data_IF_100724922316
#
_entry.id   IF_100724922316
#
_cell.length_a   1.000
_cell.length_b   1.000
_cell.length_c   1.000
_cell.angle_alpha   90.00
_cell.angle_beta   90.00
_cell.angle_gamma   90.00
#
_symmetry.space_group_name_H-M   'P 1'
#
loop_
_entity.id
_entity.type
_entity.pdbx_description
1 polymer ?
#
# COMPACT_ATOMS: atom_id res chain seq x y z
N UNK A 1 14.11 12.02 8.07
CA UNK A 1 13.66 10.33 8.42
C UNK A 1 12.67 10.16 7.26
N UNK A 2 11.42 10.79 7.63
CA UNK A 2 10.53 10.04 6.32
C UNK A 2 10.58 9.96 5.00
N UNK A 3 11.54 10.62 4.04
CA UNK A 3 11.93 10.44 3.09
C UNK A 3 12.39 8.78 3.05
N UNK A 4 13.52 8.60 3.49
CA UNK A 4 14.38 7.61 3.91
C UNK A 4 13.33 6.29 3.68
N UNK A 5 12.65 6.28 4.42
CA UNK A 5 11.71 5.14 5.11
C UNK A 5 10.28 4.90 4.15
N UNK A 6 10.09 6.15 2.75
CA UNK A 6 9.45 6.01 1.79
C UNK A 6 9.61 5.74 0.35
N UNK A 7 11.46 6.49 0.36
CA UNK A 7 12.21 5.96 -0.74
C UNK A 7 11.58 4.59 -1.68
N UNK A 8 11.22 5.00 -3.23
CA UNK A 8 11.12 3.68 -3.39
C UNK A 8 10.10 2.82 -3.03
N UNK A 9 9.07 3.10 -1.97
CA UNK A 9 8.40 1.82 -0.84
C UNK A 9 8.36 0.69 -2.18
N UNK A 10 7.45 0.71 -2.91
CA UNK A 10 6.90 -0.31 -3.78
C UNK A 10 7.06 -0.99 -4.14
N UNK A 11 9.05 -1.43 -4.49
CA UNK A 11 9.96 -2.01 -5.06
C UNK A 11 10.38 -2.56 -3.50
N UNK A 12 10.33 -2.34 -2.11
CA UNK A 12 11.40 -3.25 -1.45
C UNK A 12 9.98 -3.52 -0.59
N UNK A 13 8.93 -3.03 -0.53
CA UNK A 13 7.77 -3.55 0.69
C UNK A 13 8.22 -4.64 1.00
N UNK A 14 8.85 -4.64 2.60
CA UNK A 14 8.54 -5.71 3.15
C UNK A 14 7.31 -6.62 3.45
N UNK A 15 7.18 -8.20 3.27
CA UNK A 15 6.31 -9.09 3.68
C UNK A 15 6.09 -9.66 4.93
N UNK A 16 7.88 -9.96 5.48
CA UNK A 16 7.50 -10.45 7.04
C UNK A 16 7.73 -9.36 7.94
N UNK A 17 6.82 -9.95 8.79
CA UNK A 17 6.06 -9.25 10.32
C UNK A 17 7.33 -8.94 10.76
N UNK A 18 8.69 -9.92 10.74
CA UNK A 18 9.98 -8.88 11.52
C UNK A 18 10.28 -7.58 11.32
N UNK A 19 10.75 -7.66 9.76
CA UNK A 19 10.65 -6.50 8.88
C UNK A 19 9.80 -5.21 9.06
N UNK A 20 8.63 -5.40 9.16
CA UNK A 20 7.59 -4.14 9.13
C UNK A 20 7.92 -3.65 10.57
N UNK A 21 7.99 -4.56 11.65
CA UNK A 21 7.99 -4.46 12.86
C UNK A 21 9.41 -3.43 13.31
N UNK A 22 10.32 -3.68 12.83
CA UNK A 22 11.82 -3.00 12.70
C UNK A 22 11.32 -1.77 11.96
N UNK A 23 10.69 -1.37 11.22
CA UNK A 23 10.60 -0.03 10.71
C UNK A 23 9.40 0.46 11.00
N UNK A 24 8.67 0.26 11.67
CA UNK A 24 7.39 0.78 12.45
C UNK A 24 8.25 1.22 13.88
N UNK A 25 8.97 0.61 14.20
CA UNK A 25 10.34 0.52 15.91
C UNK A 25 10.94 2.13 15.17
N UNK A 26 11.67 2.11 14.19
CA UNK A 26 12.03 3.44 13.64
C UNK A 26 11.17 4.39 13.85
N UNK A 27 9.92 4.49 13.55
CA UNK A 27 8.78 5.46 13.42
C UNK A 27 8.34 5.82 15.18
N UNK A 28 7.89 5.26 15.41
CA UNK A 28 7.51 4.96 16.93
C UNK A 28 8.92 5.90 17.64
N UNK A 29 10.29 5.38 17.47
CA UNK A 29 11.13 6.22 17.79
C UNK A 29 11.20 7.41 17.49
N UNK A 30 11.46 7.84 16.37
CA UNK A 30 11.06 9.32 15.70
C UNK A 30 9.66 9.80 16.35
N UNK A 31 8.96 9.53 16.37
CA UNK A 31 7.69 10.42 17.09
C UNK A 31 7.83 10.62 18.49
N UNK A 32 8.23 9.40 19.14
CA UNK A 32 9.10 10.13 20.77
C UNK A 32 10.00 11.34 21.00
N UNK A 33 10.91 11.21 19.80
CA UNK A 33 12.17 12.11 19.64
C UNK A 33 11.31 13.72 19.64
N UNK A 34 10.28 13.62 18.62
CA UNK A 34 9.83 15.06 18.12
C UNK A 34 8.78 15.43 19.22
N UNK A 35 7.93 14.69 20.09
CA UNK A 35 7.46 14.95 21.15
C UNK A 35 7.67 15.24 22.18
N UNK A 36 9.63 14.88 22.60
CA UNK A 36 9.90 14.60 23.73
C UNK A 36 9.36 14.08 24.53
N UNK A 37 9.06 12.93 24.46
CA UNK A 37 8.06 11.52 25.50
C UNK A 37 8.48 10.58 25.44
N UNK A 38 9.79 10.14 26.43
CA UNK A 38 9.78 8.76 26.74
C UNK A 38 9.15 7.74 27.37
N UNK A 39 7.92 8.35 28.08
CA UNK A 39 7.28 7.50 29.00
C UNK A 39 6.95 5.98 27.95
N UNK A 40 6.67 4.89 28.67
CA UNK A 40 6.20 3.34 28.24
C UNK A 40 5.40 3.25 28.45
N UNK A 41 4.05 3.69 29.15
CA UNK A 41 3.08 3.57 29.34
C UNK A 41 2.26 3.02 28.19
N UNK A 42 1.46 1.81 28.58
CA UNK A 42 0.37 1.12 27.16
C UNK A 42 -0.08 2.54 26.82
N UNK A 43 -0.60 2.33 25.12
CA UNK A 43 -0.88 3.56 24.59
C UNK A 43 -0.34 5.14 24.13
N UNK A 44 0.43 5.64 24.80
CA UNK A 44 1.37 6.49 24.92
C UNK A 44 1.62 6.68 23.39
N UNK A 45 2.17 5.82 22.39
CA UNK A 45 2.41 5.87 21.16
C UNK A 45 1.59 6.02 20.12
N UNK A 46 0.42 4.97 20.57
CA UNK A 46 -0.81 5.88 19.54
C UNK A 46 -1.40 7.28 19.54
N UNK A 47 -1.28 7.24 20.98
CA UNK A 47 -1.66 8.84 20.73
C UNK A 47 -0.29 10.08 20.31
N UNK A 48 1.16 9.72 20.39
CA UNK A 48 1.78 10.23 19.54
C UNK A 48 1.55 10.57 18.35
N UNK A 49 1.52 9.37 17.85
CA UNK A 49 1.44 8.73 16.13
C UNK A 49 0.23 9.69 15.52
N UNK A 50 -0.90 9.36 16.25
CA UNK A 50 -2.29 10.06 15.68
C UNK A 50 -2.16 11.95 16.29
N UNK A 51 -1.27 12.40 17.35
CA UNK A 51 -1.15 13.95 17.59
C UNK A 51 -0.44 15.00 16.59
N UNK A 52 0.24 13.95 15.74
CA UNK A 52 1.38 14.13 14.73
C UNK A 52 0.96 13.93 13.50
N UNK A 53 -0.56 13.24 12.94
CA UNK A 53 -0.78 12.56 12.08
C UNK A 53 -0.18 11.70 11.25
N UNK A 54 0.71 10.83 11.63
CA UNK A 54 1.16 9.89 11.09
C UNK A 54 1.11 8.00 11.13
N UNK A 55 0.05 8.15 10.38
CA UNK A 55 -0.55 6.66 10.18
C UNK A 55 0.45 5.24 9.99
N UNK A 56 0.28 4.28 10.20
CA UNK A 56 0.89 2.99 9.67
C UNK A 56 1.89 3.12 8.89
N UNK A 57 3.50 3.01 8.86
CA UNK A 57 4.01 2.98 7.36
C UNK A 57 3.98 1.62 6.73
N UNK A 58 2.69 1.04 7.04
CA UNK A 58 2.85 -0.33 6.02
C UNK A 58 1.43 -0.14 5.21
N UNK A 59 0.60 1.09 6.16
CA UNK A 59 -0.51 1.53 5.66
C UNK A 59 -0.13 2.24 4.17
N UNK A 60 0.57 3.38 4.71
CA UNK A 60 1.29 4.37 3.54
C UNK A 60 2.25 3.40 2.61
N UNK A 61 2.75 1.99 2.65
CA UNK A 61 3.33 1.49 1.96
C UNK A 61 2.48 0.81 0.94
N UNK A 62 1.54 0.34 1.79
CA UNK A 62 0.06 -0.35 0.83
C UNK A 62 -0.65 0.92 -0.26
N UNK A 63 -0.86 1.64 -0.11
CA UNK A 63 -1.30 3.43 -0.29
C UNK A 63 -0.17 4.04 -2.05
N UNK A 64 0.91 3.62 -1.69
CA UNK A 64 2.34 3.79 -2.24
C UNK A 64 2.40 2.92 -3.58
N UNK A 65 2.19 1.88 -3.54
CA UNK A 65 2.16 0.53 -3.76
C UNK A 65 0.64 0.50 -4.97
N UNK A 66 -0.43 0.72 -4.50
CA UNK A 66 -1.70 1.22 -5.45
C UNK A 66 -1.78 2.21 -5.98
N UNK A 67 -1.02 3.13 -5.70
CA UNK A 67 -0.74 4.19 -6.86
C UNK A 67 -0.03 4.27 -7.60
N UNK A 68 1.04 3.60 -7.39
CA UNK A 68 1.96 2.92 -8.64
C UNK A 68 1.36 2.02 -9.77
N UNK A 69 0.35 0.87 -9.32
CA UNK A 69 -0.31 0.03 -9.85
C UNK A 69 -1.75 1.10 -10.67
N UNK A 70 -1.85 2.01 -10.17
CA UNK A 70 -2.63 2.88 -10.82
C UNK A 70 -2.00 4.00 -12.07
N UNK A 71 -1.08 4.29 -11.81
CA UNK A 71 -0.38 5.56 -12.57
C UNK A 71 -0.55 4.32 -13.70
N UNK A 72 0.68 3.13 -13.66
CA UNK A 72 0.54 2.13 -14.58
C UNK A 72 -0.31 1.88 -15.75
N UNK A 73 -1.87 1.75 -14.74
CA UNK A 73 -2.92 1.62 -15.56
C UNK A 73 -3.31 2.62 -16.77
N UNK A 74 -3.30 3.64 -16.12
CA UNK A 74 -3.36 4.72 -16.76
C UNK A 74 -2.34 5.27 -17.40
N UNK A 75 -1.44 4.53 -17.91
CA UNK A 75 -0.20 5.19 -18.62
C UNK A 75 0.83 6.19 -18.20
N UNK A 76 0.56 6.81 -16.59
CA UNK A 76 1.06 7.55 -16.28
C UNK A 76 2.69 7.55 -15.76
N UNK A 77 3.29 6.14 -16.05
CA UNK A 77 4.37 5.84 -15.36
C UNK A 77 4.87 4.86 -16.88
N UNK A 78 6.37 5.25 -16.48
CA UNK A 78 7.21 4.45 -17.25
C UNK A 78 7.46 3.02 -17.15
N UNK A 79 6.52 2.58 -16.55
CA UNK A 79 6.18 1.12 -16.03
C UNK A 79 5.40 0.67 -17.07
N UNK A 80 5.51 -0.58 -18.01
CA UNK A 80 4.41 -1.56 -18.09
C UNK A 80 4.19 -2.28 -17.94
N UNK A 81 2.98 -2.49 -17.83
CA UNK A 81 2.32 -3.91 -16.87
C UNK A 81 2.31 -4.89 -17.94
N UNK A 82 3.44 -6.04 -17.49
CA UNK A 82 3.41 -7.44 -17.95
C UNK A 82 2.36 -8.56 -18.29
N UNK A 83 2.60 -8.53 -19.72
CA UNK A 83 1.35 -9.20 -20.23
C UNK A 83 1.10 -10.26 -19.54
N UNK A 84 1.18 -10.59 -18.39
CA UNK A 84 0.61 -12.08 -17.80
C UNK A 84 -0.69 -11.32 -16.92
N UNK A 85 -1.08 -9.73 -16.50
CA UNK A 85 -1.82 -8.96 -16.19
C UNK A 85 -3.10 -9.11 -16.64
N UNK A 86 -4.08 -9.92 -16.87
CA UNK A 86 -5.14 -10.07 -17.99
C UNK A 86 -6.15 -9.54 -17.24
N UNK A 87 -7.17 -8.54 -17.53
CA UNK A 87 -8.10 -7.95 -17.22
C UNK A 87 -8.99 -8.99 -16.91
N UNK A 88 -10.07 -8.98 -15.90
CA UNK A 88 -10.94 -10.17 -15.38
C UNK A 88 -11.80 -10.15 -16.54
N UNK A 89 -11.70 -11.68 -17.20
CA UNK A 89 -12.71 -12.15 -18.57
C UNK A 89 -13.95 -12.51 -17.81
N UNK A 90 -14.07 -12.80 -16.86
CA UNK A 90 -15.35 -13.25 -16.33
C UNK A 90 -16.25 -11.94 -15.83
N UNK A 91 -17.28 -11.85 -16.73
CA UNK A 91 -18.20 -10.69 -16.36
C UNK A 91 -19.52 -11.54 -15.46
N UNK A 92 -19.37 -11.69 -14.28
CA UNK A 92 -20.54 -11.90 -13.55
C UNK A 92 -20.75 -10.80 -13.01
N UNK A 93 -22.29 -10.22 -12.73
CA UNK A 93 -23.00 -9.37 -12.56
C UNK A 93 -22.22 -8.52 -10.98
N UNK A 94 -21.70 -9.01 -10.72
CA UNK A 94 -20.38 -8.41 -9.64
C UNK A 94 -19.11 -7.76 -9.78
N UNK A 95 -18.82 -8.53 -10.88
CA UNK A 95 -17.40 -7.96 -11.12
C UNK A 95 -17.45 -6.96 -12.06
N UNK A 96 -16.39 -6.02 -11.18
CA UNK A 96 -16.40 -4.90 -11.85
C UNK A 96 -14.83 -4.83 -13.06
N UNK A 97 -15.46 -3.90 -14.14
CA UNK A 97 -14.64 -4.45 -14.95
C UNK A 97 -12.84 -3.74 -15.03
N UNK A 98 -12.72 -2.98 -13.88
CA UNK A 98 -11.56 -2.39 -13.87
C UNK A 98 -10.73 -3.54 -12.66
N UNK A 99 -11.34 -4.99 -12.83
CA UNK A 99 -10.45 -5.81 -11.90
C UNK A 99 -9.63 -6.85 -12.35
N UNK A 100 -8.66 -7.23 -12.25
CA UNK A 100 -7.49 -8.25 -13.01
C UNK A 100 -7.64 -9.27 -12.21
N UNK A 101 -7.40 -10.62 -12.92
CA UNK A 101 -7.15 -11.65 -12.43
C UNK A 101 -6.14 -12.25 -11.95
N UNK A 102 -6.26 -12.90 -10.59
CA UNK A 102 -5.47 -13.14 -10.05
C UNK A 102 -4.46 -14.32 -10.44
N UNK A 103 -2.99 -13.41 -10.01
CA UNK A 103 -2.18 -14.51 -10.00
C UNK A 103 -2.11 -15.66 -9.49
N UNK A 104 -1.49 -16.55 -9.76
CA UNK A 104 -1.17 -18.30 -9.35
C UNK A 104 0.01 -18.49 -9.30
N UNK A 105 0.63 -17.75 -7.61
CA UNK A 105 2.29 -18.54 -7.49
C UNK A 105 2.53 -19.49 -6.99
N UNK A 106 3.62 -19.83 -6.97
CA UNK A 106 3.92 -21.46 -6.68
C UNK A 106 4.91 -21.61 -5.83
N UNK A 107 5.29 -20.30 -5.61
CA UNK A 107 6.36 -19.75 -4.54
C UNK A 107 6.21 -18.74 -3.53
N UNK A 108 6.54 -18.58 -2.13
CA UNK A 108 5.88 -17.88 -1.12
C UNK A 108 6.64 -16.53 -1.34
N UNK A 109 7.75 -16.09 -2.13
CA UNK A 109 8.47 -15.28 -2.58
C UNK A 109 7.31 -14.07 -3.51
N UNK A 110 7.72 -15.45 -4.59
CA UNK A 110 6.59 -14.80 -5.67
C UNK A 110 5.02 -14.11 -5.24
N UNK A 111 4.13 -15.36 -4.04
CA UNK A 111 3.23 -14.61 -3.79
C UNK A 111 3.55 -13.42 -3.10
N UNK A 112 4.15 -13.10 -2.30
CA UNK A 112 4.83 -11.75 -2.41
C UNK A 112 5.42 -10.61 -2.71
N UNK A 113 5.48 -11.09 -4.00
CA UNK A 113 6.03 -10.06 -5.12
C UNK A 113 5.19 -8.79 -5.39
N UNK A 114 5.62 -7.75 -5.88
CA UNK A 114 4.55 -6.44 -6.29
C UNK A 114 3.35 -6.47 -7.05
N UNK A 115 3.23 -8.05 -8.15
CA UNK A 115 1.97 -7.87 -9.00
C UNK A 115 1.48 -8.49 -8.04
N UNK A 116 1.23 -9.99 -7.90
CA UNK A 116 1.07 -10.79 -6.68
C UNK A 116 -0.02 -10.21 -5.82
N UNK A 117 0.40 -9.51 -4.65
CA UNK A 117 0.16 -8.91 -3.63
C UNK A 117 -0.88 -7.09 -3.96
N UNK A 118 -0.56 -6.55 -5.26
CA UNK A 118 -1.11 -5.51 -5.30
C UNK A 118 -2.59 -5.76 -6.06
N UNK A 119 -2.27 -6.47 -7.48
CA UNK A 119 -3.43 -7.66 -7.72
C UNK A 119 -4.58 -7.95 -6.64
N UNK A 120 -4.15 -8.36 -5.66
CA UNK A 120 -4.98 -9.20 -4.58
C UNK A 120 -5.51 -8.46 -3.94
N UNK A 121 -4.58 -6.87 -3.12
CA UNK A 121 -5.66 -5.47 -2.54
C UNK A 121 -6.37 -4.75 -4.00
N UNK A 122 -6.00 -5.03 -4.71
CA UNK A 122 -6.74 -3.68 -6.07
C UNK A 122 -7.93 -4.60 -5.98
N UNK A 123 -8.53 -5.72 -6.40
CA UNK A 123 -9.55 -6.51 -6.21
C UNK A 123 -10.12 -6.56 -4.99
N UNK A 124 -9.43 -6.26 -4.01
CA UNK A 124 -10.28 -5.74 -2.84
C UNK A 124 -11.33 -4.45 -2.51
N UNK A 125 -10.73 -3.07 -2.96
CA UNK A 125 -11.09 -2.24 -3.21
C UNK A 125 -12.89 -2.07 -3.53
N UNK A 126 -13.34 -0.72 -2.91
CA UNK A 126 -14.38 -1.04 -3.54
C UNK A 126 -14.36 -0.17 -4.59
N UNK A 127 -16.31 -0.84 -5.21
CA UNK A 127 -16.00 -0.50 -6.96
C UNK A 127 -15.85 1.41 -7.34
N UNK A 128 -16.73 1.95 -6.47
CA UNK A 128 -16.34 3.49 -6.55
C UNK A 128 -15.17 4.19 -6.42
N UNK A 129 -13.99 3.38 -5.98
CA UNK A 129 -12.48 3.70 -5.74
C UNK A 129 -11.87 3.41 -7.23
N UNK A 130 -12.12 1.91 -7.20
CA UNK A 130 -12.05 1.60 -8.75
C UNK A 130 -12.22 2.55 -10.33
N UNK A 131 -13.35 3.49 -9.59
CA UNK A 131 -13.54 4.08 -11.11
C UNK A 131 -13.24 5.10 -11.28
N UNK A 132 -12.24 5.61 -10.19
CA UNK A 132 -11.60 6.76 -10.34
C UNK A 132 -10.43 6.83 -10.89
N UNK A 133 -10.34 7.77 -12.53
CA UNK A 133 -9.03 8.03 -12.95
C UNK A 133 -8.18 8.73 -12.83
N UNK A 134 -8.52 10.15 -11.93
CA UNK A 134 -7.81 11.02 -11.54
C UNK A 134 -6.89 9.96 -10.21
N UNK A 135 -5.33 10.28 -10.55
CA UNK A 135 -4.26 9.48 -9.86
C UNK A 135 -4.53 10.27 -8.29
N UNK A 136 -4.69 11.42 -8.46
CA UNK A 136 -4.14 12.69 -7.13
C UNK A 136 -5.68 12.36 -6.39
N UNK A 137 -7.34 11.59 -7.06
CA UNK A 137 -8.11 11.55 -6.09
C UNK A 137 -8.49 10.14 -5.58
N UNK A 138 -7.70 9.49 -6.61
CA UNK A 138 -7.26 8.02 -5.83
C UNK A 138 -6.81 7.63 -4.93
N UNK A 139 -5.74 8.54 -4.95
CA UNK A 139 -4.85 8.28 -3.67
C UNK A 139 -5.39 8.85 -2.42
N UNK A 140 -5.99 10.01 -2.59
CA UNK A 140 -7.40 10.28 -1.50
C UNK A 140 -7.67 9.51 -0.88
N UNK A 141 -9.15 8.91 -1.51
CA UNK A 141 -9.90 8.05 -1.54
C UNK A 141 -9.30 6.56 -1.03
N UNK A 142 -8.05 6.24 -1.24
CA UNK A 142 -7.34 5.33 -0.57
C UNK A 142 -7.09 5.80 0.82
N UNK A 143 -6.68 6.94 1.52
CA UNK A 143 -6.65 7.06 2.96
C UNK A 143 -7.99 7.05 3.42
N UNK A 144 -8.73 7.18 3.06
CA UNK A 144 -10.50 6.87 3.45
C UNK A 144 -10.97 5.73 3.95
N UNK A 145 -10.49 4.35 3.46
CA UNK A 145 -10.78 3.20 3.08
C UNK A 145 -9.63 2.25 4.10
#
# INVERSE_FOLDING_TARGET
>A
MRPHLEYASPVWDPWMDKHIKQLEAVQRRSARFVKNCWARTPGTITKLLNDLDWPPLQVRRKIARLTLFHKAIQGESAIELPSCIKGCNRQLRSTHHNRFTELRPRTEAYRNSFYCRTIKEWNSLPNNVLDIEKTSLFQKALTLV
#
